data_IF_740337255206
#
_entry.id   IF_740337255206
#
_cell.length_a   1.000
_cell.length_b   1.000
_cell.length_c   1.000
_cell.angle_alpha   90.00
_cell.angle_beta   90.00
_cell.angle_gamma   90.00
#
_symmetry.space_group_name_H-M   'P 1'
#
loop_
_entity.id
_entity.type
_entity.pdbx_description
1 polymer ?
#
# COMPACT_ATOMS: atom_id res chain seq x y z
N UNK A 1 24.91 12.03 2.62
CA UNK A 1 25.24 13.90 2.12
C UNK A 1 24.16 14.22 2.75
N UNK A 2 24.95 15.30 3.79
CA UNK A 2 24.34 16.48 4.77
C UNK A 2 23.23 17.16 4.31
N UNK A 3 22.19 18.03 5.01
CA UNK A 3 21.92 19.05 5.00
C UNK A 3 22.37 19.93 4.06
N UNK A 4 21.83 20.36 2.50
CA UNK A 4 23.02 20.70 1.52
C UNK A 4 22.53 22.50 1.34
N UNK A 5 23.11 23.23 2.57
CA UNK A 5 22.43 24.44 3.00
C UNK A 5 23.28 24.97 2.00
N UNK A 6 24.03 25.07 0.68
CA UNK A 6 24.03 26.13 -0.45
C UNK A 6 22.79 26.35 -1.03
N UNK A 7 21.42 25.78 -0.87
CA UNK A 7 20.52 25.78 -2.24
C UNK A 7 19.27 26.53 -0.79
N UNK A 8 19.49 26.30 0.49
CA UNK A 8 18.33 27.34 0.89
C UNK A 8 19.19 28.67 1.07
N UNK A 9 20.47 28.89 0.71
CA UNK A 9 20.53 30.19 0.49
C UNK A 9 20.60 31.28 -0.73
N UNK A 10 20.69 30.25 -1.64
CA UNK A 10 20.60 30.43 -3.25
C UNK A 10 19.55 31.55 -3.31
N UNK A 11 18.30 30.37 -2.97
CA UNK A 11 16.76 30.84 -3.27
C UNK A 11 15.97 31.89 -2.40
N UNK A 12 16.57 32.06 -0.94
CA UNK A 12 15.90 32.24 0.13
C UNK A 12 16.68 32.80 1.25
N UNK A 13 17.53 33.77 1.43
CA UNK A 13 18.68 33.52 2.56
C UNK A 13 18.29 33.45 4.06
N UNK A 14 16.75 34.12 3.99
CA UNK A 14 15.86 34.60 5.03
C UNK A 14 15.20 33.16 5.86
N UNK A 15 15.36 31.93 4.64
CA UNK A 15 14.74 31.02 5.33
C UNK A 15 15.82 29.94 5.53
N UNK A 16 17.75 30.39 5.51
CA UNK A 16 18.29 29.64 5.42
C UNK A 16 18.31 30.13 6.75
N UNK A 17 18.68 31.45 7.34
CA UNK A 17 18.71 31.57 8.96
C UNK A 17 17.61 31.67 9.51
N UNK A 18 16.56 31.61 9.12
CA UNK A 18 15.16 30.98 10.26
C UNK A 18 15.28 29.80 10.44
N UNK A 19 15.58 28.25 9.07
CA UNK A 19 16.15 26.94 9.81
C UNK A 19 17.07 26.71 10.56
N UNK A 20 18.63 27.49 10.71
CA UNK A 20 19.57 27.45 11.68
C UNK A 20 19.09 27.30 12.60
N UNK A 21 18.52 28.29 13.16
CA UNK A 21 18.02 29.03 14.23
C UNK A 21 17.17 28.10 14.74
N UNK A 22 15.41 27.57 14.42
CA UNK A 22 15.09 26.44 14.52
C UNK A 22 15.70 25.11 14.43
N UNK A 23 16.57 24.82 14.18
CA UNK A 23 17.34 23.12 14.27
C UNK A 23 18.60 23.38 15.02
N UNK A 24 18.38 22.36 15.52
CA UNK A 24 19.74 21.55 15.89
C UNK A 24 20.90 21.78 15.44
N UNK A 25 22.60 21.65 15.53
CA UNK A 25 23.08 21.00 14.66
C UNK A 25 23.16 20.01 14.14
N UNK A 26 22.92 19.11 15.35
CA UNK A 26 22.84 17.19 15.03
C UNK A 26 22.23 17.04 13.64
N UNK A 27 20.97 17.93 13.54
CA UNK A 27 19.81 17.75 12.83
C UNK A 27 20.38 18.38 11.26
N UNK A 28 21.01 19.24 11.76
CA UNK A 28 21.28 20.00 9.63
C UNK A 28 22.83 19.32 9.72
N UNK A 29 23.22 18.48 10.47
CA UNK A 29 23.86 17.33 9.64
C UNK A 29 24.00 16.19 9.73
N UNK A 30 22.50 15.33 9.95
CA UNK A 30 22.03 14.18 9.94
C UNK A 30 22.63 13.83 8.45
N UNK A 31 22.61 12.38 8.00
CA UNK A 31 22.91 11.85 6.87
C UNK A 31 21.28 11.66 6.30
N UNK A 32 20.91 12.85 5.38
CA UNK A 32 19.92 12.74 4.32
C UNK A 32 18.90 10.83 3.48
N UNK A 33 20.94 10.56 3.24
CA UNK A 33 20.71 9.11 2.48
C UNK A 33 19.80 8.67 3.24
N UNK A 34 19.76 8.33 5.17
CA UNK A 34 19.36 7.33 5.76
C UNK A 34 17.40 7.88 6.28
N UNK A 35 17.19 9.37 5.25
CA UNK A 35 16.20 9.94 5.35
C UNK A 35 15.80 10.73 6.40
N UNK A 36 14.64 11.55 7.05
CA UNK A 36 14.60 12.57 7.76
C UNK A 36 14.57 12.01 9.13
N UNK A 37 14.48 10.78 9.61
CA UNK A 37 14.90 9.96 11.03
C UNK A 37 13.45 10.76 12.09
N UNK A 38 12.08 11.05 11.66
CA UNK A 38 11.37 11.06 12.57
C UNK A 38 10.94 13.20 12.76
N UNK A 39 12.10 13.44 12.00
CA UNK A 39 11.96 15.27 11.97
C UNK A 39 11.14 15.73 10.77
N UNK A 40 9.83 15.62 10.07
CA UNK A 40 9.14 15.87 9.16
C UNK A 40 9.73 17.00 8.30
N UNK A 41 10.09 18.22 9.58
CA UNK A 41 10.10 19.65 9.51
C UNK A 41 11.20 19.99 7.97
N UNK A 42 12.64 18.94 8.45
CA UNK A 42 13.45 19.44 7.41
C UNK A 42 13.08 18.55 6.66
N UNK A 43 12.38 17.44 5.87
CA UNK A 43 12.09 16.92 5.03
C UNK A 43 11.04 17.58 3.92
N UNK A 44 10.33 18.46 4.49
CA UNK A 44 9.74 19.32 3.24
C UNK A 44 10.39 20.51 2.78
N UNK A 45 11.32 20.98 3.18
CA UNK A 45 11.86 21.52 2.63
C UNK A 45 12.65 20.76 1.44
N UNK A 46 13.63 19.82 1.46
CA UNK A 46 14.05 19.17 0.46
C UNK A 46 13.31 18.60 -0.42
N UNK A 47 12.35 17.80 -0.05
CA UNK A 47 11.21 17.45 -0.47
C UNK A 47 10.60 18.00 -1.66
N UNK A 48 10.31 19.43 -1.31
CA UNK A 48 10.25 20.39 -3.04
C UNK A 48 10.74 19.90 -3.89
N UNK A 49 12.07 19.36 -3.77
CA UNK A 49 12.79 18.67 -5.14
C UNK A 49 12.43 17.42 -5.60
N UNK A 50 11.65 16.69 -4.76
CA UNK A 50 10.89 15.81 -5.68
C UNK A 50 10.69 16.56 -6.99
N UNK A 51 9.76 17.74 -6.63
CA UNK A 51 8.81 18.14 -8.13
C UNK A 51 10.08 18.28 -8.99
N UNK A 52 11.15 18.23 -8.91
CA UNK A 52 12.30 18.65 -10.17
C UNK A 52 12.51 17.31 -10.74
N UNK A 53 12.78 15.94 -10.03
CA UNK A 53 12.91 15.15 -10.42
C UNK A 53 12.68 14.47 -11.40
N UNK A 54 13.24 13.65 -12.50
CA UNK A 54 12.64 13.31 -13.74
C UNK A 54 11.29 12.63 -13.47
N UNK A 55 11.22 11.82 -12.82
CA UNK A 55 9.93 10.79 -12.52
C UNK A 55 8.77 11.27 -12.87
N UNK A 56 8.49 12.59 -11.81
CA UNK A 56 7.43 13.37 -11.82
C UNK A 56 6.90 14.22 -13.33
N UNK A 57 8.06 14.27 -14.41
CA UNK A 57 7.72 14.77 -15.75
C UNK A 57 7.38 13.91 -16.05
N UNK A 58 8.09 12.87 -16.32
CA UNK A 58 7.85 11.16 -16.81
C UNK A 58 6.24 10.91 -16.93
N UNK A 59 6.20 11.14 -15.56
CA UNK A 59 5.06 10.15 -15.11
C UNK A 59 3.78 11.34 -15.55
N UNK A 60 3.42 12.36 -15.70
CA UNK A 60 2.99 13.73 -16.01
C UNK A 60 2.83 13.86 -17.51
N UNK A 61 4.19 13.76 -18.37
CA UNK A 61 3.84 13.52 -19.76
C UNK A 61 3.28 12.22 -20.41
N UNK A 62 3.49 11.19 -19.66
CA UNK A 62 2.35 9.97 -19.77
C UNK A 62 0.97 10.01 -19.45
N UNK A 63 0.98 10.45 -18.49
CA UNK A 63 -0.86 10.65 -18.17
C UNK A 63 -1.39 11.89 -19.16
N UNK A 64 -0.30 13.21 -20.29
CA UNK A 64 -0.97 13.79 -20.76
C UNK A 64 -1.36 13.21 -22.36
N UNK A 65 -0.95 11.96 -21.92
CA UNK A 65 -0.38 11.06 -23.49
C UNK A 65 -1.42 9.53 -23.50
N UNK A 66 -2.20 9.70 -21.81
CA UNK A 66 -2.86 8.56 -21.91
C UNK A 66 -4.36 9.13 -22.69
N UNK A 67 -5.32 7.95 -22.98
CA UNK A 67 -6.48 8.28 -22.97
C UNK A 67 -7.84 7.71 -22.25
N UNK A 68 -8.62 8.42 -21.33
CA UNK A 68 -8.77 7.86 -20.63
C UNK A 68 -9.33 8.28 -18.57
N UNK A 69 -10.01 8.30 -18.03
CA UNK A 69 -9.73 8.27 -16.18
C UNK A 69 -8.20 7.97 -15.91
N UNK A 70 -7.41 8.54 -15.13
CA UNK A 70 -6.26 8.47 -14.76
C UNK A 70 -6.34 9.26 -13.25
N UNK A 71 -6.41 8.15 -12.73
CA UNK A 71 -6.21 7.58 -10.78
C UNK A 71 -5.26 7.67 -10.54
N UNK A 72 -4.42 8.75 -9.56
CA UNK A 72 -3.44 8.52 -8.62
C UNK A 72 -3.67 8.18 -7.37
N UNK A 73 -3.26 7.14 -6.77
CA UNK A 73 -2.87 7.08 -4.97
C UNK A 73 -1.99 7.00 -4.55
N UNK A 74 -1.72 7.88 -3.69
CA UNK A 74 -0.47 7.95 -2.45
C UNK A 74 -0.46 7.18 -1.13
N UNK A 75 -0.08 6.29 -1.12
CA UNK A 75 0.71 5.63 0.58
C UNK A 75 1.61 6.25 1.49
N UNK A 76 1.59 7.00 2.48
CA UNK A 76 2.56 7.50 3.39
C UNK A 76 2.49 7.64 4.68
N UNK A 77 3.14 7.23 5.51
CA UNK A 77 3.57 7.40 7.04
C UNK A 77 3.52 9.08 7.40
N UNK A 78 2.43 9.38 8.52
CA UNK A 78 2.08 11.45 8.40
C UNK A 78 2.97 10.84 9.88
N UNK A 79 3.40 10.00 10.68
CA UNK A 79 3.81 9.85 11.73
C UNK A 79 5.52 9.72 11.65
N UNK A 80 6.13 9.17 10.23
CA UNK A 80 7.53 8.99 10.26
C UNK A 80 7.79 10.46 9.36
N UNK A 81 9.31 10.15 9.58
CA UNK A 81 10.05 11.20 8.96
C UNK A 81 10.28 11.49 7.36
N UNK A 82 10.27 10.90 6.53
CA UNK A 82 10.23 10.65 4.97
C UNK A 82 8.77 10.88 4.52
N UNK A 83 7.80 9.83 5.04
CA UNK A 83 6.53 9.68 4.27
C UNK A 83 5.50 10.93 4.87
N UNK A 84 5.75 11.92 5.81
CA UNK A 84 5.20 12.68 6.41
C UNK A 84 5.89 14.21 5.51
N UNK A 85 6.25 13.71 4.93
CA UNK A 85 7.35 14.98 4.33
C UNK A 85 7.10 15.19 2.91
N UNK A 86 7.27 14.01 2.46
CA UNK A 86 6.84 13.91 0.80
C UNK A 86 5.59 13.55 0.49
N UNK A 87 4.94 12.96 1.46
CA UNK A 87 2.96 12.89 0.96
C UNK A 87 2.31 14.17 0.81
N UNK A 88 2.31 15.66 1.46
CA UNK A 88 1.92 16.94 0.64
C UNK A 88 2.37 17.26 -0.56
N UNK A 89 4.09 16.88 -0.60
CA UNK A 89 4.48 17.56 -1.80
C UNK A 89 4.36 16.49 -3.17
N UNK A 90 3.84 15.08 -2.67
CA UNK A 90 3.59 14.24 -3.87
C UNK A 90 2.32 14.78 -4.47
N UNK A 91 1.13 14.91 -3.89
CA UNK A 91 0.40 15.59 -3.79
C UNK A 91 0.57 16.75 -5.01
N UNK A 92 0.97 18.10 -4.36
CA UNK A 92 1.27 19.23 -5.01
C UNK A 92 1.54 19.20 -6.58
N UNK A 93 2.84 17.96 -6.16
CA UNK A 93 3.64 17.78 -7.92
C UNK A 93 2.64 17.36 -8.72
N UNK A 94 1.85 16.34 -8.28
CA UNK A 94 0.48 15.77 -9.42
C UNK A 94 -0.40 16.75 -9.65
N UNK A 95 -0.72 17.88 -8.70
CA UNK A 95 -1.79 18.98 -9.04
C UNK A 95 -1.04 19.92 -10.34
N UNK A 96 0.02 20.33 -9.39
CA UNK A 96 -0.14 21.82 -9.94
C UNK A 96 0.93 21.53 -10.60
N UNK A 97 1.65 20.35 -11.27
CA UNK A 97 3.08 19.81 -12.20
C UNK A 97 4.45 20.30 -11.48
N UNK A 98 5.23 20.44 -12.01
CA UNK A 98 6.70 20.27 -12.34
C UNK A 98 7.59 21.00 -13.18
N UNK A 99 8.22 22.17 -12.37
CA UNK A 99 9.31 22.33 -13.52
C UNK A 99 10.57 22.03 -13.18
N UNK A 100 11.47 21.02 -13.48
CA UNK A 100 12.27 20.31 -13.93
C UNK A 100 13.89 21.14 -13.16
N UNK A 101 14.19 22.74 -14.73
CA UNK A 101 15.17 23.62 -13.73
C UNK A 101 14.68 24.79 -14.09
N UNK A 102 15.39 25.86 -13.60
CA UNK A 102 15.32 27.09 -13.87
C UNK A 102 15.06 27.35 -15.53
N UNK A 103 14.29 27.68 -15.90
CA UNK A 103 14.41 28.21 -17.58
C UNK A 103 14.16 26.97 -18.39
N UNK A 104 13.50 25.79 -17.37
CA UNK A 104 13.11 24.50 -18.55
C UNK A 104 11.59 24.84 -18.85
N UNK A 105 10.81 24.49 -19.33
CA UNK A 105 9.36 24.30 -19.94
C UNK A 105 8.95 23.89 -18.56
N UNK A 106 7.86 24.21 -17.95
CA UNK A 106 7.19 23.30 -16.93
C UNK A 106 6.11 22.45 -17.50
N UNK A 107 5.87 21.35 -17.32
CA UNK A 107 5.52 19.98 -17.43
C UNK A 107 4.27 20.13 -16.77
N UNK A 108 2.71 20.30 -17.05
CA UNK A 108 1.30 20.95 -16.35
C UNK A 108 1.01 19.76 -15.41
N UNK A 109 0.35 19.73 -14.09
CA UNK A 109 -0.17 18.88 -13.62
C UNK A 109 -1.15 18.26 -14.26
N UNK A 110 -1.33 17.25 -13.49
CA UNK A 110 -2.59 16.38 -14.03
C UNK A 110 -4.34 16.72 -13.32
N UNK A 111 -4.72 17.92 -13.94
CA UNK A 111 -6.04 18.95 -13.77
C UNK A 111 -7.10 17.62 -13.93
N UNK A 112 -7.38 16.65 -14.77
CA UNK A 112 -8.27 15.85 -14.77
C UNK A 112 -8.37 14.15 -14.15
N UNK A 113 -6.81 14.16 -13.29
CA UNK A 113 -6.79 12.73 -12.63
C UNK A 113 -7.32 13.14 -11.63
N UNK A 114 -7.61 12.05 -10.44
CA UNK A 114 -8.25 11.60 -9.52
C UNK A 114 -6.92 11.03 -8.09
N UNK A 115 -7.06 12.22 -7.44
CA UNK A 115 -5.77 11.84 -6.36
C UNK A 115 -6.50 11.59 -5.14
N UNK A 116 -6.13 10.00 -5.13
CA UNK A 116 -6.68 9.78 -3.25
C UNK A 116 -5.08 9.67 -2.63
N UNK A 117 -5.42 9.38 -1.35
CA UNK A 117 -3.99 9.29 -0.27
C UNK A 117 -4.68 8.48 0.96
N UNK A 118 -3.99 7.43 1.19
CA UNK A 118 -3.98 6.58 2.98
C UNK A 118 -2.95 7.56 3.73
N UNK A 119 -3.37 8.23 4.62
CA UNK A 119 -2.83 8.41 6.22
C UNK A 119 -2.40 7.55 6.69
N UNK A 120 -1.22 6.80 6.65
CA UNK A 120 -0.95 5.98 7.86
C UNK A 120 -0.75 6.61 9.07
N UNK A 121 -1.11 6.73 10.25
CA UNK A 121 -1.16 6.90 11.80
C UNK A 121 -0.38 5.66 12.41
N UNK A 122 0.92 6.13 13.43
CA UNK A 122 1.32 5.17 14.20
C UNK A 122 0.49 3.86 14.52
N UNK A 123 1.25 3.03 13.86
CA UNK A 123 1.30 1.08 14.07
C UNK A 123 2.08 -0.05 14.39
N UNK A 124 3.15 1.11 14.97
CA UNK A 124 4.54 0.46 15.27
C UNK A 124 5.05 1.07 16.12
N UNK A 125 5.92 0.17 16.88
CA UNK A 125 7.20 0.97 18.07
C UNK A 125 8.42 0.23 17.70
N UNK A 126 9.31 0.94 17.41
CA UNK A 126 10.49 0.73 17.68
C UNK A 126 11.53 0.60 18.79
N UNK A 127 12.22 -0.49 19.26
CA UNK A 127 12.83 -0.81 20.68
C UNK A 127 13.73 0.24 20.98
N UNK A 128 13.96 -0.16 21.98
CA UNK A 128 14.54 1.24 22.44
C UNK A 128 16.33 0.84 22.06
N UNK A 129 17.04 2.23 21.53
CA UNK A 129 18.31 1.96 20.69
C UNK A 129 19.36 1.69 21.81
N UNK A 130 20.28 0.83 20.99
CA UNK A 130 21.53 0.56 22.17
C UNK A 130 22.54 1.73 21.99
N UNK A 131 22.28 2.79 22.14
CA UNK A 131 22.98 4.36 21.68
C UNK A 131 22.39 4.91 20.49
N UNK A 132 23.28 6.15 20.87
CA UNK A 132 22.90 7.64 19.66
C UNK A 132 23.76 6.76 18.09
N UNK A 133 23.22 7.83 16.94
CA UNK A 133 23.92 7.68 15.67
C UNK A 133 25.30 7.47 16.24
N UNK A 134 25.70 7.05 15.22
CA UNK A 134 27.24 7.30 14.73
C UNK A 134 27.91 8.64 14.35
N UNK A 135 26.45 9.54 13.23
CA UNK A 135 26.77 10.65 12.92
C UNK A 135 26.31 11.72 14.06
N UNK A 136 25.94 11.33 15.40
CA UNK A 136 24.88 11.97 16.06
C UNK A 136 23.36 13.12 15.76
N UNK A 137 22.77 12.41 14.88
CA UNK A 137 22.14 12.62 14.59
C UNK A 137 20.66 12.57 15.04
N UNK A 138 19.44 12.28 15.11
CA UNK A 138 18.52 11.80 15.36
C UNK A 138 18.27 10.96 15.60
N UNK A 139 17.53 9.94 16.07
CA UNK A 139 16.77 8.46 15.57
C UNK A 139 15.40 8.75 15.89
N UNK A 140 14.52 7.43 14.89
CA UNK A 140 12.83 7.57 15.37
C UNK A 140 12.65 7.40 16.54
N UNK A 141 11.68 7.79 17.28
CA UNK A 141 11.48 7.46 18.55
C UNK A 141 10.15 7.70 19.19
N UNK A 142 9.37 6.47 19.43
CA UNK A 142 8.59 5.91 20.03
C UNK A 142 7.46 7.10 20.61
N UNK A 143 8.03 8.43 21.20
CA UNK A 143 7.52 8.93 22.35
C UNK A 143 6.96 10.03 20.76
N UNK A 144 7.80 10.40 20.28
CA UNK A 144 7.60 11.27 19.03
C UNK A 144 6.57 11.03 17.64
N UNK A 145 6.22 9.88 17.53
CA UNK A 145 5.47 9.17 16.49
C UNK A 145 3.71 9.91 16.65
N UNK A 146 3.27 10.33 17.55
CA UNK A 146 1.66 10.66 17.77
C UNK A 146 1.83 12.00 18.21
N UNK A 147 3.00 12.65 18.09
CA UNK A 147 3.05 13.92 18.00
C UNK A 147 2.80 14.88 16.46
N UNK A 148 4.13 14.16 15.49
CA UNK A 148 4.58 14.10 14.10
C UNK A 148 2.81 13.98 13.56
N UNK A 149 2.44 12.73 13.77
CA UNK A 149 0.79 12.41 13.12
C UNK A 149 -0.06 13.78 13.55
N UNK A 150 -0.42 14.09 14.82
CA UNK A 150 -1.43 15.39 15.25
C UNK A 150 -0.50 16.57 14.54
N UNK A 151 0.62 16.82 14.42
CA UNK A 151 1.26 18.38 13.81
C UNK A 151 1.37 18.19 11.99
N UNK A 152 0.75 16.92 11.63
CA UNK A 152 0.80 16.73 9.92
C UNK A 152 -0.60 16.74 9.72
N UNK A 153 -1.56 15.99 10.57
CA UNK A 153 -3.34 16.24 9.88
C UNK A 153 -3.27 17.26 9.62
N UNK A 154 -3.04 18.47 10.25
CA UNK A 154 -3.86 19.68 9.85
C UNK A 154 -3.26 20.18 8.30
N UNK A 155 -2.38 19.77 7.79
CA UNK A 155 -2.04 19.98 6.24
C UNK A 155 -3.22 19.59 5.81
N UNK A 156 -3.62 18.12 5.83
CA UNK A 156 -4.21 17.63 5.07
C UNK A 156 -5.95 18.14 5.26
N UNK A 157 -6.42 18.92 6.50
CA UNK A 157 -7.33 19.43 6.87
C UNK A 157 -7.86 20.86 6.35
N UNK A 158 -6.55 22.14 6.30
CA UNK A 158 -6.75 23.20 6.04
C UNK A 158 -6.86 23.46 4.65
N UNK A 159 -7.62 24.16 3.69
CA UNK A 159 -7.44 24.60 2.00
C UNK A 159 -6.37 25.12 1.73
N UNK A 160 -5.92 26.28 2.67
CA UNK A 160 -4.50 26.92 1.82
C UNK A 160 -3.34 25.96 1.93
N UNK A 161 -3.37 24.72 2.56
CA UNK A 161 -2.01 23.98 2.70
C UNK A 161 -2.30 22.50 1.83
N UNK A 162 -3.64 22.20 1.16
CA UNK A 162 -4.55 21.18 0.79
C UNK A 162 -3.32 20.78 -0.15
N UNK A 163 -2.91 19.39 -0.44
CA UNK A 163 -1.99 18.71 -1.30
C UNK A 163 -3.20 18.70 -2.60
N UNK A 164 -4.04 18.31 -2.78
CA UNK A 164 -5.08 18.39 -3.46
C UNK A 164 -5.50 17.33 -3.34
N UNK A 165 -5.63 16.15 -2.93
CA UNK A 165 -6.46 14.66 -2.76
C UNK A 165 -7.67 14.76 -2.54
N UNK A 166 -8.76 14.46 -3.51
CA UNK A 166 -9.94 14.05 -3.40
C UNK A 166 -10.53 13.45 -2.07
N UNK A 167 -9.88 12.19 -1.86
CA UNK A 167 -10.48 11.50 -0.36
C UNK A 167 -8.87 10.91 0.32
N UNK A 168 -8.88 10.46 1.94
CA UNK A 168 -7.56 10.36 2.30
C UNK A 168 -8.76 9.32 3.27
N UNK A 169 -7.65 8.36 3.57
CA UNK A 169 -8.21 6.68 3.90
C UNK A 169 -7.13 7.01 5.22
N UNK A 170 -8.14 7.13 6.43
CA UNK A 170 -6.97 7.40 7.93
C UNK A 170 -6.98 5.84 8.23
N UNK A 171 -5.89 5.16 8.42
CA UNK A 171 -5.71 3.91 8.67
C UNK A 171 -4.38 3.73 9.32
N UNK A 172 -4.61 3.54 11.11
CA UNK A 172 -3.74 3.24 12.03
C UNK A 172 -3.96 1.76 12.73
N UNK A 173 -3.09 1.77 14.02
CA UNK A 173 -3.43 0.55 14.91
C UNK A 173 -3.16 1.52 16.54
N UNK A 174 -4.20 0.74 17.30
CA UNK A 174 -4.03 1.38 18.60
C UNK A 174 -3.43 0.51 19.62
N UNK A 175 -3.06 -0.76 18.91
CA UNK A 175 -1.89 -1.72 19.61
C UNK A 175 -0.54 -1.62 18.94
N UNK A 176 -0.34 -0.46 18.74
CA UNK A 176 1.27 -0.96 17.52
C UNK A 176 2.20 -1.89 17.97
N UNK A 177 2.85 -2.61 17.35
CA UNK A 177 3.53 -3.58 17.07
C UNK A 177 5.44 -3.41 17.43
N UNK A 178 5.97 -3.85 18.23
CA UNK A 178 7.28 -3.57 18.62
C UNK A 178 8.05 -4.02 17.29
N UNK A 179 9.12 -3.73 16.03
CA UNK A 179 9.70 -3.98 15.36
C UNK A 179 11.22 -5.01 15.84
N UNK A 180 11.78 -5.48 15.51
CA UNK A 180 12.53 -6.07 15.44
C UNK A 180 14.01 -5.25 15.55
N UNK A 181 13.94 -4.33 15.09
CA UNK A 181 15.36 -3.22 14.91
C UNK A 181 15.04 -1.43 15.19
N UNK A 182 15.64 -1.21 15.48
CA UNK A 182 15.60 0.48 15.04
C UNK A 182 17.01 0.88 14.37
N UNK A 183 16.32 0.77 13.22
CA UNK A 183 17.33 0.93 12.00
C UNK A 183 17.18 2.30 11.38
N UNK A 184 18.09 2.49 10.96
CA UNK A 184 17.97 4.31 10.81
C UNK A 184 17.58 5.03 9.74
N UNK A 185 17.42 3.78 8.51
CA UNK A 185 17.01 3.95 7.09
C UNK A 185 17.85 3.17 6.02
N UNK A 186 17.18 3.24 4.86
CA UNK A 186 17.64 2.60 3.52
C UNK A 186 17.68 0.97 3.76
N UNK A 187 18.18 -0.18 3.24
CA UNK A 187 18.18 -1.38 3.07
C UNK A 187 18.32 -2.22 4.37
N UNK A 188 18.55 -1.59 5.25
CA UNK A 188 18.48 -1.94 6.81
C UNK A 188 17.27 -1.96 7.77
N UNK A 189 16.75 -0.83 6.81
CA UNK A 189 15.16 -0.80 8.04
C UNK A 189 14.01 -1.47 7.09
N UNK A 190 14.24 -2.82 6.90
CA UNK A 190 13.33 -4.37 6.83
C UNK A 190 12.49 -4.03 7.79
N UNK A 191 11.56 -3.32 8.02
CA UNK A 191 10.24 -3.32 9.16
C UNK A 191 9.38 -5.02 8.91
N UNK A 192 9.07 -5.23 9.69
CA UNK A 192 8.15 -6.32 9.16
C UNK A 192 6.77 -6.25 9.55
N UNK A 193 6.32 -6.87 8.31
CA UNK A 193 4.71 -6.18 7.71
C UNK A 193 3.97 -6.06 8.50
N UNK A 194 2.84 -5.67 8.27
CA UNK A 194 1.76 -5.39 9.64
C UNK A 194 0.35 -4.70 8.50
N UNK A 195 -0.71 -5.72 9.56
CA UNK A 195 -2.05 -5.35 8.66
C UNK A 195 -2.70 -3.99 8.29
N UNK A 196 -2.00 -2.96 8.78
CA UNK A 196 -2.24 -1.27 8.18
C UNK A 196 -1.85 -1.16 7.22
N UNK A 197 -0.36 -1.73 6.74
CA UNK A 197 -0.34 -1.98 5.33
C UNK A 197 -1.13 -2.95 4.09
N UNK A 198 -1.79 -4.23 4.80
CA UNK A 198 -3.25 -4.63 3.96
C UNK A 198 -4.13 -3.66 3.71
N UNK A 199 -4.81 -3.02 4.68
CA UNK A 199 -5.74 -1.82 4.81
C UNK A 199 -4.94 -0.75 3.66
N UNK A 200 -4.20 -0.29 3.79
CA UNK A 200 -3.61 1.22 2.89
C UNK A 200 -3.84 0.49 1.47
N UNK A 201 -3.37 -1.27 1.22
CA UNK A 201 -3.66 -1.42 -0.22
C UNK A 201 -5.11 -1.39 -0.76
N UNK A 202 -5.89 -2.26 0.31
CA UNK A 202 -7.43 -2.04 0.03
C UNK A 202 -8.09 -0.86 -0.13
N UNK A 203 -7.39 0.41 0.28
CA UNK A 203 -8.12 1.81 0.10
C UNK A 203 -7.29 2.46 -0.93
N UNK A 204 -6.45 1.92 -1.78
CA UNK A 204 -6.40 2.11 -3.29
C UNK A 204 -7.33 1.38 -3.92
N UNK A 205 -7.63 0.08 -3.86
CA UNK A 205 -8.38 -0.47 -4.34
C UNK A 205 -10.23 -0.06 -4.33
N UNK A 206 -10.48 0.16 -2.92
CA UNK A 206 -11.63 1.03 -2.77
C UNK A 206 -12.55 2.19 -3.61
N UNK A 207 -11.00 3.11 -3.70
CA UNK A 207 -10.89 4.20 -3.90
C UNK A 207 -10.89 4.18 -5.39
N UNK A 208 -9.72 3.34 -6.37
CA UNK A 208 -10.38 3.07 -7.80
C UNK A 208 -11.65 2.70 -8.11
N UNK A 209 -12.09 1.54 -7.48
CA UNK A 209 -13.44 1.18 -7.94
C UNK A 209 -14.61 1.99 -7.71
N UNK A 210 -14.39 2.89 -6.43
CA UNK A 210 -15.37 4.18 -6.64
C UNK A 210 -14.76 4.76 -8.17
N UNK A 211 -14.29 4.89 -8.68
CA UNK A 211 -14.15 5.32 -9.86
C UNK A 211 -12.96 6.76 -9.05
N UNK A 212 -12.37 6.77 -8.48
CA UNK A 212 -11.39 8.24 -7.69
C UNK A 212 -12.38 9.24 -7.67
N UNK A 213 -12.00 9.67 -6.02
CA UNK A 213 -13.28 10.53 -5.50
C UNK A 213 -12.75 11.90 -6.65
N UNK A 214 -13.80 12.84 -7.01
CA UNK A 214 -13.76 14.27 -7.53
C UNK A 214 -13.04 14.83 -5.84
N UNK A 215 -12.45 15.66 -6.00
CA UNK A 215 -12.02 16.63 -5.44
C UNK A 215 -13.16 17.44 -4.65
N UNK A 216 -13.96 17.93 -3.89
CA UNK A 216 -14.66 18.77 -3.71
C UNK A 216 -13.36 20.01 -2.82
N UNK A 217 -14.06 21.02 -3.31
CA UNK A 217 -12.96 22.48 -2.60
C UNK A 217 -13.77 23.01 -1.76
N UNK A 218 -15.11 22.17 -1.09
CA UNK A 218 -15.37 23.11 0.21
C UNK A 218 -14.93 21.87 1.38
N UNK A 219 -15.21 20.40 1.34
CA UNK A 219 -14.06 19.71 2.33
C UNK A 219 -14.07 18.14 1.92
N UNK A 220 -12.69 18.06 2.11
CA UNK A 220 -12.46 17.05 1.31
C UNK A 220 -12.50 15.48 1.91
N UNK A 221 -13.19 14.82 1.60
CA UNK A 221 -13.68 13.30 2.01
C UNK A 221 -12.66 12.85 2.72
N UNK A 222 -13.17 12.33 3.58
CA UNK A 222 -12.12 11.69 4.84
C UNK A 222 -13.13 10.20 4.89
N UNK A 223 -11.88 9.09 5.00
CA UNK A 223 -12.53 8.04 5.02
C UNK A 223 -11.82 7.30 6.25
N UNK A 224 -12.55 6.69 7.09
CA UNK A 224 -11.69 5.71 8.07
C UNK A 224 -12.77 4.52 8.47
N UNK A 225 -11.94 3.38 8.01
CA UNK A 225 -13.11 2.25 8.68
C UNK A 225 -12.02 0.99 9.47
N UNK A 226 -12.88 -0.02 10.12
CA UNK A 226 -12.47 -1.34 9.62
C UNK A 226 -13.26 -2.37 10.47
N UNK A 227 -12.35 -3.28 11.39
CA UNK A 227 -12.50 -4.20 11.95
C UNK A 227 -12.42 -4.16 13.29
N UNK A 228 -14.05 -4.15 13.84
CA UNK A 228 -14.49 -4.24 15.32
C UNK A 228 -14.51 -5.64 15.59
N UNK A 229 -13.87 -6.54 15.10
CA UNK A 229 -14.06 -7.95 15.56
C UNK A 229 -12.90 -9.10 15.92
N UNK A 230 -12.64 -9.41 17.36
CA UNK A 230 -11.45 -10.15 17.22
C UNK A 230 -11.22 -11.36 16.39
N UNK A 231 -11.99 -11.81 15.25
CA UNK A 231 -11.69 -12.48 13.63
C UNK A 231 -12.36 -11.90 12.89
N UNK A 232 -11.86 -10.67 12.18
CA UNK A 232 -11.73 -10.44 10.37
C UNK A 232 -12.63 -11.65 9.51
N UNK A 233 -13.23 -11.35 8.82
CA UNK A 233 -13.69 -12.22 7.87
C UNK A 233 -13.43 -11.75 6.58
N UNK A 234 -13.77 -12.33 5.21
CA UNK A 234 -13.80 -11.54 4.09
C UNK A 234 -14.75 -10.63 4.17
N UNK A 235 -16.13 -10.56 4.39
CA UNK A 235 -17.10 -9.42 4.65
C UNK A 235 -16.75 -8.84 5.52
N UNK A 236 -15.75 -8.29 5.95
CA UNK A 236 -15.53 -6.87 6.93
C UNK A 236 -14.26 -6.49 5.86
N UNK A 237 -13.69 -6.15 4.61
CA UNK A 237 -13.04 -5.84 3.91
C UNK A 237 -13.67 -4.78 3.07
N UNK A 238 -13.00 -3.71 3.27
CA UNK A 238 -13.70 -2.66 2.29
C UNK A 238 -13.61 -2.73 0.66
N UNK A 239 -13.98 -3.39 0.21
CA UNK A 239 -13.85 -3.63 -1.30
C UNK A 239 -15.09 -4.62 -2.01
N UNK A 240 -15.20 -3.92 -2.71
CA UNK A 240 -16.63 -5.23 -3.72
C UNK A 240 -16.54 -6.19 -3.90
N UNK A 241 -17.77 -6.97 -4.01
CA UNK A 241 -17.90 -8.32 -3.96
C UNK A 241 -17.05 -8.98 -5.00
N UNK A 242 -16.82 -8.29 -6.75
CA UNK A 242 -16.02 -8.83 -7.26
C UNK A 242 -14.15 -8.62 -6.92
N UNK A 243 -14.00 -7.58 -6.76
CA UNK A 243 -12.31 -7.72 -5.71
C UNK A 243 -12.20 -8.14 -4.74
N UNK A 244 -13.00 -8.82 -3.56
CA UNK A 244 -13.27 -9.98 -2.85
C UNK A 244 -13.10 -11.56 -3.51
N UNK A 245 -13.61 -11.55 -4.44
CA UNK A 245 -13.26 -12.75 -5.80
C UNK A 245 -12.22 -12.93 -6.32
N UNK A 246 -11.57 -11.98 -6.14
CA UNK A 246 -10.65 -11.37 -6.98
C UNK A 246 -9.01 -12.05 -6.49
N UNK A 247 -8.70 -11.42 -5.20
CA UNK A 247 -8.36 -11.67 -3.77
C UNK A 247 -8.40 -12.91 -3.55
N UNK A 248 -9.53 -13.29 -2.96
CA UNK A 248 -9.09 -14.70 -2.88
C UNK A 248 -9.06 -15.48 -3.77
N UNK A 249 -9.25 -15.68 -5.13
CA UNK A 249 -8.89 -16.70 -6.08
C UNK A 249 -7.18 -16.33 -6.73
N UNK A 250 -6.56 -14.76 -6.17
CA UNK A 250 -5.09 -14.96 -6.15
C UNK A 250 -4.26 -15.41 -5.41
N UNK A 251 -4.95 -15.52 -4.06
CA UNK A 251 -4.33 -16.09 -2.70
C UNK A 251 -4.66 -17.82 -3.34
N UNK A 252 -5.54 -18.37 -3.35
CA UNK A 252 -5.96 -19.41 -3.99
C UNK A 252 -4.65 -20.04 -5.11
N UNK A 253 -4.46 -19.36 -6.03
CA UNK A 253 -3.79 -19.18 -7.43
C UNK A 253 -1.97 -19.21 -6.57
N UNK A 254 -1.59 -18.40 -6.09
CA UNK A 254 -0.66 -18.10 -5.03
C UNK A 254 -0.51 -19.31 -4.18
N UNK A 255 -0.76 -19.83 -3.11
CA UNK A 255 -0.89 -20.83 -2.45
C UNK A 255 -0.69 -22.08 -3.37
N UNK A 256 -1.63 -22.88 -4.02
CA UNK A 256 -1.26 -23.77 -4.80
C UNK A 256 -0.43 -23.95 -5.87
N UNK A 257 0.48 -22.87 -6.19
CA UNK A 257 1.55 -22.75 -7.05
C UNK A 257 2.63 -23.01 -6.54
N UNK A 258 2.58 -22.24 -4.83
CA UNK A 258 4.04 -22.22 -4.24
C UNK A 258 4.29 -23.86 -3.56
N UNK A 259 2.70 -23.79 -2.95
CA UNK A 259 2.73 -25.30 -2.57
C UNK A 259 3.27 -26.60 -3.69
N UNK A 260 2.72 -26.42 -4.81
CA UNK A 260 2.72 -27.21 -6.06
C UNK A 260 3.65 -27.34 -6.79
N UNK A 261 4.10 -26.06 -7.19
CA UNK A 261 5.12 -25.84 -8.37
C UNK A 261 6.63 -25.50 -8.10
N UNK A 262 6.35 -25.27 -6.66
CA UNK A 262 8.24 -24.24 -5.79
C UNK A 262 7.83 -25.10 -4.53
N UNK A 263 7.92 -26.04 -4.26
CA UNK A 263 8.31 -26.39 -2.71
C UNK A 263 9.67 -25.86 -2.68
N UNK A 264 9.60 -25.62 -1.23
CA UNK A 264 10.95 -25.40 -0.63
C UNK A 264 11.92 -24.06 -1.84
N UNK A 265 11.35 -23.48 -2.63
CA UNK A 265 12.14 -22.27 -3.25
C UNK A 265 13.05 -22.88 -4.26
N UNK A 266 12.48 -24.66 -4.95
CA UNK A 266 13.32 -25.00 -6.11
C UNK A 266 13.61 -24.57 -7.34
N UNK A 267 14.58 -25.01 -7.86
CA UNK A 267 15.14 -24.54 -9.16
C UNK A 267 14.49 -24.17 -10.58
N UNK A 268 14.76 -23.34 -11.30
CA UNK A 268 13.92 -22.68 -12.89
C UNK A 268 13.70 -24.36 -13.55
N UNK A 269 14.51 -24.90 -13.70
CA UNK A 269 14.36 -26.42 -14.20
C UNK A 269 13.38 -27.56 -13.57
N UNK A 270 13.15 -26.95 -12.03
CA UNK A 270 12.11 -28.44 -11.40
C UNK A 270 10.58 -27.44 -11.69
N UNK A 271 10.44 -26.07 -11.40
CA UNK A 271 9.20 -25.54 -11.78
C UNK A 271 8.58 -26.22 -13.37
N UNK A 272 9.89 -25.90 -14.53
CA UNK A 272 9.28 -26.02 -15.78
C UNK A 272 8.78 -27.55 -16.11
N UNK A 273 9.80 -28.55 -15.18
CA UNK A 273 9.42 -29.93 -15.28
C UNK A 273 7.82 -30.40 -14.38
N UNK A 274 7.55 -29.70 -13.46
CA UNK A 274 6.54 -29.81 -12.21
C UNK A 274 4.94 -28.99 -13.85
N UNK A 275 5.27 -28.24 -14.08
CA UNK A 275 4.78 -27.28 -15.19
C UNK A 275 4.07 -28.56 -16.17
N UNK A 276 5.43 -28.97 -16.55
CA UNK A 276 4.86 -30.13 -18.12
C UNK A 276 4.29 -30.94 -17.44
N UNK A 277 4.26 -31.41 -16.63
CA UNK A 277 3.65 -32.67 -15.69
C UNK A 277 1.66 -32.09 -15.43
N UNK A 278 1.26 -31.17 -15.97
CA UNK A 278 0.10 -30.59 -15.70
C UNK A 278 -1.01 -31.35 -16.91
N UNK A 279 -1.86 -31.91 -16.65
CA UNK A 279 -2.61 -32.39 -17.75
C UNK A 279 -3.74 -30.79 -18.79
N UNK A 280 -3.86 -29.85 -18.07
CA UNK A 280 -4.83 -29.23 -18.60
C UNK A 280 -3.33 -28.07 -19.39
N UNK A 281 -2.10 -27.81 -19.13
CA UNK A 281 -1.13 -27.21 -20.46
C UNK A 281 -1.46 -27.68 -21.75
N UNK A 282 -1.96 -29.16 -21.72
CA UNK A 282 -1.89 -29.64 -23.04
C UNK A 282 -3.22 -29.29 -23.95
N UNK A 283 -4.47 -29.08 -23.03
CA UNK A 283 -5.87 -28.11 -23.31
C UNK A 283 -5.78 -27.09 -23.42
N UNK A 284 -4.17 -25.95 -23.18
CA UNK A 284 -3.67 -24.71 -23.64
C UNK A 284 -2.65 -24.65 -24.99
N UNK A 285 -2.60 -25.95 -25.53
CA UNK A 285 -1.72 -25.89 -26.47
C UNK A 285 -0.81 -25.23 -26.05
N UNK A 286 -0.17 -25.85 -25.00
CA UNK A 286 1.39 -24.82 -24.97
C UNK A 286 2.22 -25.95 -24.54
N UNK A 287 3.31 -25.81 -25.86
CA UNK A 287 3.84 -26.97 -26.43
C UNK A 287 5.18 -27.42 -24.91
N UNK A 288 5.79 -28.41 -24.91
CA UNK A 288 7.18 -28.04 -23.71
C UNK A 288 7.75 -26.98 -23.65
N UNK A 289 8.59 -26.67 -24.70
CA UNK A 289 9.83 -25.73 -24.96
C UNK A 289 8.96 -24.42 -24.58
N UNK A 290 8.08 -24.02 -24.27
CA UNK A 290 7.07 -22.94 -23.84
C UNK A 290 7.52 -22.84 -22.39
N UNK A 291 8.08 -24.14 -21.62
CA UNK A 291 8.41 -23.59 -19.92
C UNK A 291 9.89 -23.61 -19.64
N UNK A 292 10.33 -24.19 -20.70
CA UNK A 292 11.92 -23.60 -21.04
C UNK A 292 12.21 -22.17 -21.13
N UNK A 293 11.30 -22.42 -22.76
CA UNK A 293 12.10 -20.35 -22.89
C UNK A 293 11.16 -19.27 -22.07
N UNK A 294 10.46 -19.70 -20.96
CA UNK A 294 10.05 -18.72 -20.08
C UNK A 294 10.73 -19.17 -18.62
N UNK A 295 11.25 -19.71 -18.50
CA UNK A 295 12.00 -20.06 -17.39
C UNK A 295 12.21 -19.12 -16.46
N UNK A 296 13.04 -18.15 -16.77
CA UNK A 296 13.53 -17.05 -15.87
C UNK A 296 12.26 -16.44 -15.55
N UNK A 297 11.20 -15.73 -16.53
CA UNK A 297 9.70 -15.13 -16.59
C UNK A 297 8.89 -15.99 -15.25
N UNK A 298 8.80 -17.36 -15.25
CA UNK A 298 8.04 -17.94 -14.12
C UNK A 298 8.60 -17.86 -13.20
N UNK A 299 10.05 -18.17 -12.89
CA UNK A 299 10.85 -18.13 -11.99
C UNK A 299 10.51 -16.55 -11.24
N UNK A 300 10.71 -15.18 -11.78
CA UNK A 300 10.35 -14.49 -11.71
C UNK A 300 8.84 -14.07 -10.69
N UNK A 301 8.02 -14.55 -11.14
CA UNK A 301 6.58 -14.49 -10.48
C UNK A 301 6.67 -15.34 -9.58
N UNK A 302 7.74 -16.76 -9.07
CA UNK A 302 7.69 -17.20 -8.08
C UNK A 302 8.00 -16.70 -7.29
N UNK A 303 9.11 -15.91 -7.74
CA UNK A 303 9.95 -15.02 -6.55
C UNK A 303 9.61 -14.18 -5.69
N UNK A 304 7.80 -13.54 -7.03
CA UNK A 304 7.37 -12.35 -6.32
C UNK A 304 6.15 -12.86 -5.19
N UNK A 305 5.63 -14.41 -5.43
CA UNK A 305 4.56 -14.80 -4.89
C UNK A 305 5.34 -15.05 -4.04
N UNK A 306 6.01 -15.77 -3.60
CA UNK A 306 7.00 -15.95 -2.26
C UNK A 306 7.18 -14.89 -1.43
N UNK A 307 7.79 -14.08 -2.06
CA UNK A 307 8.02 -12.84 -1.21
C UNK A 307 6.55 -12.00 -0.69
N UNK A 308 5.32 -12.30 -1.34
CA UNK A 308 3.96 -12.05 -1.30
C UNK A 308 3.39 -12.72 0.09
N UNK A 309 3.95 -14.16 -0.39
CA UNK A 309 3.58 -14.91 1.00
C UNK A 309 4.47 -14.75 2.03
N UNK A 310 5.69 -14.95 2.24
CA UNK A 310 5.97 -14.07 3.59
C UNK A 310 5.45 -13.11 4.14
N UNK A 311 5.05 -11.88 3.17
CA UNK A 311 4.36 -10.92 3.74
C UNK A 311 3.54 -10.96 4.72
N UNK A 312 2.37 -11.77 3.86
CA UNK A 312 0.74 -12.51 4.16
C UNK A 312 1.36 -13.37 5.81
N UNK A 313 2.33 -14.08 5.83
CA UNK A 313 2.99 -14.83 6.99
C UNK A 313 2.91 -13.50 8.31
N UNK A 314 4.15 -13.28 7.45
CA UNK A 314 4.22 -11.91 8.62
C UNK A 314 3.11 -10.96 9.32
N UNK A 315 2.08 -11.04 8.79
CA UNK A 315 0.72 -10.18 9.02
C UNK A 315 -0.19 -11.05 9.99
N UNK A 316 0.41 -12.62 9.76
CA UNK A 316 -0.35 -13.36 10.94
C UNK A 316 0.18 -13.35 12.43
N UNK A 317 1.50 -12.31 12.65
CA UNK A 317 1.81 -11.82 13.62
C UNK A 317 1.42 -10.58 14.70
N UNK A 318 0.44 -9.97 13.57
CA UNK A 318 -0.42 -8.80 14.09
C UNK A 318 -1.41 -9.12 13.99
N UNK A 319 -2.49 -9.03 15.52
CA UNK A 319 -3.92 -8.57 15.06
C UNK A 319 -4.81 -7.51 15.31
N UNK A 320 -5.30 -7.75 13.85
CA UNK A 320 -5.85 -6.88 13.80
C UNK A 320 -7.42 -6.63 14.79
N UNK A 321 -7.04 -4.96 15.64
CA UNK A 321 -8.00 -4.47 16.30
C UNK A 321 -8.58 -3.41 15.50
N UNK A 322 -9.82 -2.55 15.84
CA UNK A 322 -10.75 -1.47 15.26
C UNK A 322 -11.71 -0.91 16.42
N UNK A 323 -12.10 0.35 16.19
CA UNK A 323 -13.20 0.83 16.17
C UNK A 323 -13.86 1.30 14.77
N UNK A 324 -14.98 1.74 14.55
CA UNK A 324 -15.66 2.46 12.92
C UNK A 324 -15.83 3.64 13.02
N UNK A 325 -15.82 4.34 12.54
CA UNK A 325 -16.36 6.03 12.07
C UNK A 325 -16.44 6.27 11.24
N UNK A 326 -17.61 6.50 10.77
CA UNK A 326 -18.33 7.08 9.56
C UNK A 326 -18.28 8.60 9.67
N UNK A 327 -17.82 9.83 8.90
CA UNK A 327 -18.22 11.00 8.63
C UNK A 327 -19.39 10.78 7.40
N UNK A 328 -20.36 10.84 7.87
CA UNK A 328 -21.31 11.20 7.11
C UNK A 328 -21.34 12.57 6.75
N UNK A 329 -22.22 13.34 5.16
CA UNK A 329 -21.92 14.13 4.50
C UNK A 329 -22.63 15.62 4.54
N UNK A 330 -23.13 15.62 6.20
CA UNK A 330 -23.53 16.46 6.46
C UNK A 330 -23.34 17.14 8.22
N UNK A 331 -21.86 18.39 7.52
CA UNK A 331 -21.38 18.75 8.81
C UNK A 331 -20.32 17.84 8.86
N UNK A 332 -19.30 18.05 9.38
CA UNK A 332 -17.94 17.19 9.92
C UNK A 332 -18.36 17.02 11.57
N UNK A 333 -19.10 16.00 12.18
CA UNK A 333 -19.69 15.87 13.62
C UNK A 333 -18.29 15.45 14.14
N UNK A 334 -17.56 16.39 14.89
CA UNK A 334 -16.74 16.06 15.84
C UNK A 334 -16.93 14.61 16.27
N UNK A 335 -16.54 13.47 15.87
CA UNK A 335 -16.83 12.27 16.57
C UNK A 335 -15.40 12.36 17.91
N UNK A 336 -15.89 12.26 19.11
CA UNK A 336 -14.74 12.34 20.05
C UNK A 336 -14.27 11.06 20.57
N UNK A 337 -12.33 11.11 20.24
CA UNK A 337 -12.02 10.17 20.51
C UNK A 337 -12.05 9.20 21.43
N UNK A 338 -12.97 9.51 22.27
CA UNK A 338 -13.74 8.39 22.97
C UNK A 338 -14.42 7.59 22.90
N UNK A 339 -15.53 8.26 21.67
CA UNK A 339 -16.75 7.29 21.34
C UNK A 339 -16.54 6.32 20.58
N UNK A 340 -14.95 6.17 20.25
CA UNK A 340 -14.94 4.85 19.10
C UNK A 340 -14.76 3.84 20.26
N UNK A 341 -15.25 3.07 21.51
CA UNK A 341 -14.82 2.65 22.20
C UNK A 341 -16.10 1.80 22.51
N UNK A 342 -17.06 0.98 22.29
CA UNK A 342 -17.97 -0.39 22.24
C UNK A 342 -18.42 -1.11 21.03
N UNK A 343 -18.31 -1.84 21.19
CA UNK A 343 -18.50 -2.84 22.04
C UNK A 343 -19.70 -4.57 21.12
N UNK A 344 -19.76 -5.42 21.66
CA UNK A 344 -20.63 -6.67 20.65
C UNK A 344 -19.41 -7.28 19.71
N UNK A 345 -19.71 -8.76 19.69
CA UNK A 345 -19.88 -9.76 20.13
C UNK A 345 -19.33 -10.73 19.54
N UNK A 346 -19.44 -11.92 19.82
CA UNK A 346 -18.38 -13.11 19.66
C UNK A 346 -18.49 -14.19 18.41
N UNK A 347 -18.28 -13.79 17.20
CA UNK A 347 -18.36 -14.57 16.21
C UNK A 347 -17.51 -16.05 16.12
N UNK A 348 -18.06 -17.05 16.05
CA UNK A 348 -17.89 -18.44 16.43
C UNK A 348 -17.10 -18.78 15.53
N UNK A 349 -15.93 -19.46 16.12
CA UNK A 349 -15.12 -20.36 15.16
C UNK A 349 -15.32 -20.91 14.11
N UNK A 350 -15.44 -20.68 12.73
CA UNK A 350 -15.92 -21.62 11.24
C UNK A 350 -14.74 -22.17 10.99
N UNK A 351 -14.09 -23.58 11.54
CA UNK A 351 -13.03 -24.28 11.06
C UNK A 351 -13.16 -24.63 9.04
N UNK A 352 -11.72 -24.47 8.83
CA UNK A 352 -11.59 -25.65 8.72
C UNK A 352 -10.76 -25.71 7.11
N UNK A 353 -9.44 -25.98 6.79
CA UNK A 353 -8.31 -26.18 6.40
C UNK A 353 -8.63 -26.50 5.03
N UNK A 354 -7.76 -25.25 4.32
CA UNK A 354 -6.99 -25.05 2.79
C UNK A 354 -5.98 -26.06 2.05
N UNK A 355 -6.51 -27.44 2.40
CA UNK A 355 -5.35 -28.67 2.31
C UNK A 355 -6.63 -29.28 0.58
N UNK A 356 -7.18 -29.08 0.05
CA UNK A 356 -7.59 -29.79 -1.14
C UNK A 356 -6.70 -29.24 -2.31
N UNK A 357 -5.35 -29.29 -2.63
CA UNK A 357 -5.15 -29.12 -4.34
C UNK A 357 -5.67 -29.94 -4.96
N UNK A 358 -6.29 -31.08 -4.91
CA UNK A 358 -6.96 -31.61 -6.05
C UNK A 358 -8.05 -30.65 -6.78
N UNK A 359 -9.04 -30.20 -5.56
CA UNK A 359 -10.47 -29.75 -5.94
C UNK A 359 -9.93 -28.10 -6.57
N UNK A 360 -8.58 -27.42 -6.43
CA UNK A 360 -8.36 -26.44 -6.73
C UNK A 360 -7.68 -27.09 -8.76
N UNK A 361 -6.82 -28.27 -8.68
CA UNK A 361 -6.74 -28.66 -10.11
C UNK A 361 -8.03 -28.78 -10.77
N UNK A 362 -8.97 -29.53 -10.45
CA UNK A 362 -10.28 -29.69 -10.80
C UNK A 362 -10.85 -28.43 -11.74
N UNK A 363 -11.11 -27.31 -10.71
CA UNK A 363 -11.12 -26.08 -11.19
C UNK A 363 -10.41 -25.61 -12.57
N UNK A 364 -9.22 -25.51 -12.37
CA UNK A 364 -8.32 -25.19 -13.14
C UNK A 364 -8.58 -26.01 -14.47
N UNK A 365 -8.88 -27.47 -14.64
CA UNK A 365 -9.27 -27.98 -15.65
C UNK A 365 -10.29 -28.14 -16.39
N UNK A 366 -11.18 -27.30 -15.86
CA UNK A 366 -12.85 -27.18 -16.29
C UNK A 366 -12.25 -25.86 -17.10
N UNK A 367 -11.54 -25.32 -16.14
CA UNK A 367 -11.68 -24.09 -16.87
C UNK A 367 -10.51 -23.80 -18.45
N UNK A 368 -9.65 -24.60 -18.17
CA UNK A 368 -8.75 -24.59 -19.47
C UNK A 368 -9.69 -25.70 -20.71
N UNK A 369 -10.52 -26.61 -20.18
CA UNK A 369 -11.71 -27.21 -21.44
C UNK A 369 -12.57 -25.92 -21.80
N UNK A 370 -13.05 -25.04 -21.04
CA UNK A 370 -13.85 -23.88 -21.66
C UNK A 370 -13.16 -23.05 -22.67
N UNK A 371 -11.80 -23.40 -22.61
CA UNK A 371 -10.90 -21.76 -23.53
C UNK A 371 -11.25 -22.65 -24.92
N UNK A 372 -11.71 -21.67 -25.80
CA UNK A 372 -11.17 -21.74 -27.27
C UNK A 372 -9.94 -21.38 -27.33
N UNK A 373 -8.88 -20.75 -27.12
CA UNK A 373 -8.23 -19.91 -27.28
C UNK A 373 -6.58 -20.68 -26.29
N UNK A 374 -5.58 -20.86 -26.80
CA UNK A 374 -4.85 -21.45 -25.93
C UNK A 374 -3.49 -20.23 -26.20
N UNK A 375 -2.60 -21.07 -25.41
CA UNK A 375 -1.21 -20.08 -25.01
C UNK A 375 -0.81 -19.74 -23.44
N UNK A 376 -0.20 -18.83 -23.58
CA UNK A 376 0.53 -18.27 -22.23
C UNK A 376 -0.09 -17.24 -21.27
N UNK A 377 -0.83 -16.40 -22.11
CA UNK A 377 -2.04 -15.40 -21.41
C UNK A 377 -3.21 -16.26 -21.01
N UNK A 378 -3.56 -18.04 -21.86
CA UNK A 378 -4.74 -18.58 -21.64
C UNK A 378 -4.27 -19.17 -20.53
N UNK A 379 -3.11 -19.61 -19.94
CA UNK A 379 -2.67 -20.29 -18.80
C UNK A 379 -2.93 -19.73 -17.39
N UNK A 380 -2.26 -18.41 -17.65
CA UNK A 380 -2.51 -17.30 -16.25
C UNK A 380 -4.08 -16.77 -16.19
N UNK A 381 -5.21 -16.85 -17.47
CA UNK A 381 -6.34 -16.86 -16.96
C UNK A 381 -6.87 -17.66 -16.87
N UNK A 382 -6.30 -19.13 -16.80
CA UNK A 382 -6.72 -20.32 -15.82
C UNK A 382 -6.64 -20.41 -14.51
N UNK A 383 -5.26 -20.07 -14.17
CA UNK A 383 -4.97 -19.60 -12.65
C UNK A 383 -5.81 -18.84 -12.25
N UNK A 384 -5.72 -17.86 -12.71
CA UNK A 384 -7.24 -16.49 -12.14
C UNK A 384 -8.49 -17.44 -11.67
N UNK A 385 -9.14 -17.75 -13.10
CA UNK A 385 -10.72 -17.56 -13.24
C UNK A 385 -10.74 -18.88 -12.14
N UNK A 386 -9.83 -20.20 -12.83
CA UNK A 386 -10.00 -21.45 -11.67
C UNK A 386 -10.05 -21.21 -10.51
N UNK A 387 -9.00 -20.41 -9.94
CA UNK A 387 -9.23 -20.08 -8.33
C UNK A 387 -10.24 -19.82 -7.89
N UNK A 388 -10.57 -18.49 -8.52
CA UNK A 388 -11.84 -17.40 -8.02
C UNK A 388 -12.74 -18.18 -7.88
N UNK A 389 -13.32 -18.99 -8.98
CA UNK A 389 -14.34 -19.93 -9.18
C UNK A 389 -14.31 -21.39 -7.69
N UNK A 390 -13.36 -22.03 -7.65
CA UNK A 390 -12.77 -22.80 -6.42
C UNK A 390 -13.10 -22.00 -5.05
N UNK A 391 -12.45 -20.77 -5.21
CA UNK A 391 -12.75 -20.05 -4.21
C UNK A 391 -14.21 -19.76 -3.26
N UNK A 392 -14.89 -19.33 -4.61
CA UNK A 392 -16.33 -19.06 -4.20
C UNK A 392 -16.96 -20.39 -3.70
N UNK A 393 -16.58 -21.67 -4.37
CA UNK A 393 -17.33 -22.90 -3.82
C UNK A 393 -17.20 -23.26 -2.13
N UNK A 394 -15.94 -22.91 -2.22
CA UNK A 394 -15.10 -23.20 -0.73
C UNK A 394 -15.13 -22.32 0.34
N UNK A 395 -15.39 -21.34 0.27
CA UNK A 395 -15.49 -19.95 0.80
C UNK A 395 -16.40 -18.58 1.07
N UNK A 396 -18.03 -19.84 0.82
CA UNK A 396 -19.02 -18.81 0.79
C UNK A 396 -18.82 -17.53 1.77
N UNK A 397 -19.48 -16.11 1.14
CA UNK A 397 -19.57 -15.45 1.51
C UNK A 397 -20.73 -15.90 3.04
N UNK A 398 -21.14 -15.26 4.24
CA UNK A 398 -21.34 -14.83 5.02
C UNK A 398 -22.89 -14.22 4.43
N UNK A 399 -24.03 -14.65 4.65
CA UNK A 399 -25.05 -13.99 4.46
C UNK A 399 -25.26 -12.81 5.15
N UNK A 400 -25.32 -11.61 4.69
CA UNK A 400 -25.43 -10.58 6.10
C UNK A 400 -26.74 -10.70 6.01
N UNK A 401 -27.22 -10.58 7.64
CA UNK A 401 -28.41 -11.05 8.00
C UNK A 401 -29.37 -9.26 8.07
N UNK A 402 -30.48 -9.07 6.93
CA UNK A 402 -30.94 -8.16 6.41
C UNK A 402 -31.31 -7.51 4.87
N UNK A 403 -30.84 -8.43 4.30
CA UNK A 403 -31.44 -8.23 2.32
C UNK A 403 -32.28 -9.43 2.44
N UNK A 404 -33.65 -9.25 2.96
CA UNK A 404 -34.75 -10.16 2.83
C UNK A 404 -35.25 -8.92 1.52
N UNK A 405 -35.53 -9.69 0.26
CA UNK A 405 -36.24 -8.94 -0.71
C UNK A 405 -37.40 -7.89 0.11
N UNK A 406 -37.30 -6.85 -0.89
CA UNK A 406 -39.17 -5.84 -0.96
C UNK A 406 -38.51 -4.91 -1.72
#
# INVERSE_FOLDING_TARGET
>A
AGVDRQVMDADAPELGVLFDLLNSRRVREMDLAMGFRGVPSVGTVFMNRLRDEAFFAQLLSQYHGAAGATVFFAAGSVFGGTGAAALPVVGRALRDGVQQRPGASAVRGAERARLGAALLLPYFTLPTPGGAPADGGPRPENAVFAHNAAGALPTYLDRERDPGYGAYYLVGDSLPREQERNELGGDAQANVAHYVELFAALAALDFTARGGEERDDRLPIYRATGVGSDEPGWGDLPVDRGTRRALKGALVALHTFLSFFRPNGGSPEDLAAALHGVTWAGLLRLPPATWSDRSDALDAVGRSWMSTWEWLRELRRSTPALHLAAATADQPTRVPTHALIEGFGRGGQQGRHADDVFGVFRAWNTEAARRRNGGFGAFMEVLRAGSERFAEDRFPEAEQPGQEEN
#
